data_IF_052882586180
#
_entry.id   IF_052882586180
#
_cell.length_a   1.000
_cell.length_b   1.000
_cell.length_c   1.000
_cell.angle_alpha   90.00
_cell.angle_beta   90.00
_cell.angle_gamma   90.00
#
_symmetry.space_group_name_H-M   'P 1'
#
loop_
_entity.id
_entity.type
_entity.pdbx_description
1 polymer ?
#
# COMPACT_ATOMS: atom_id res chain seq x y z
N UNK A 1 49.05 14.12 -40.20
CA UNK A 1 49.85 13.34 -39.60
C UNK A 1 49.72 12.57 -40.95
N UNK A 2 49.19 11.54 -41.32
CA UNK A 2 49.31 10.77 -42.49
C UNK A 2 50.49 11.31 -44.29
N UNK A 3 50.53 12.56 -44.30
CA UNK A 3 51.68 13.12 -45.44
C UNK A 3 53.14 13.28 -44.82
N UNK A 4 53.09 13.71 -43.27
CA UNK A 4 54.53 13.49 -42.59
C UNK A 4 54.96 12.41 -42.47
N UNK A 5 54.51 11.44 -41.93
CA UNK A 5 54.70 9.71 -41.92
C UNK A 5 55.49 9.05 -43.41
N UNK A 6 54.39 9.70 -44.50
CA UNK A 6 54.69 9.60 -46.50
C UNK A 6 56.49 10.03 -46.44
N UNK A 7 56.53 11.47 -45.68
CA UNK A 7 58.16 12.28 -46.32
C UNK A 7 58.99 11.22 -45.73
N UNK A 8 58.71 10.66 -44.00
CA UNK A 8 59.41 10.88 -43.36
C UNK A 8 60.23 9.20 -44.07
N UNK A 9 58.95 8.22 -44.00
CA UNK A 9 59.49 7.03 -44.83
C UNK A 9 60.46 7.14 -45.85
N UNK A 10 60.22 8.62 -47.00
CA UNK A 10 60.98 8.69 -48.32
C UNK A 10 62.61 8.83 -47.77
N UNK A 11 62.66 10.07 -46.81
CA UNK A 11 63.86 10.55 -46.10
C UNK A 11 64.55 9.25 -45.45
N UNK A 12 63.73 8.52 -44.84
CA UNK A 12 64.55 7.87 -44.32
C UNK A 12 65.00 6.49 -45.30
N UNK A 13 64.21 6.32 -46.53
CA UNK A 13 65.10 5.33 -47.60
C UNK A 13 66.44 6.39 -48.43
N UNK A 14 65.89 7.29 -48.73
CA UNK A 14 66.98 8.38 -49.05
C UNK A 14 68.14 8.28 -48.47
N UNK A 15 68.19 8.52 -47.25
CA UNK A 15 68.89 8.28 -46.13
C UNK A 15 69.96 7.37 -45.94
N UNK A 16 69.21 5.74 -46.43
CA UNK A 16 70.01 4.71 -46.04
C UNK A 16 71.04 4.37 -47.56
N UNK A 17 70.37 4.82 -48.58
CA UNK A 17 71.13 4.44 -50.01
C UNK A 17 71.79 5.67 -50.70
N UNK A 18 72.08 7.03 -50.12
CA UNK A 18 72.49 8.33 -50.83
C UNK A 18 73.39 8.72 -49.65
N UNK A 19 74.86 8.31 -49.81
CA UNK A 19 76.10 8.88 -48.92
C UNK A 19 76.38 10.28 -48.94
N UNK A 20 75.45 11.06 -49.65
CA UNK A 20 76.09 12.59 -49.93
C UNK A 20 74.42 13.08 -49.06
N UNK A 21 73.42 12.15 -48.37
CA UNK A 21 72.35 13.40 -47.56
C UNK A 21 72.65 13.62 -46.76
N UNK A 22 72.02 14.93 -46.86
CA UNK A 22 71.89 16.10 -45.71
C UNK A 22 71.12 15.46 -44.47
N UNK A 23 71.34 15.49 -43.34
CA UNK A 23 70.54 15.22 -42.22
C UNK A 23 69.85 16.23 -41.42
N UNK A 24 69.96 17.49 -41.84
CA UNK A 24 69.00 18.47 -41.87
C UNK A 24 67.87 18.26 -42.23
N UNK A 25 67.67 18.10 -43.26
CA UNK A 25 66.39 17.50 -44.09
C UNK A 25 65.48 16.83 -42.73
N UNK A 26 65.86 15.62 -42.07
CA UNK A 26 65.29 15.03 -41.24
C UNK A 26 64.76 15.83 -40.00
N UNK A 27 65.78 16.99 -39.38
CA UNK A 27 65.81 17.62 -38.39
C UNK A 27 64.47 18.70 -38.84
N UNK A 28 64.50 19.13 -39.70
CA UNK A 28 63.32 19.94 -40.88
C UNK A 28 61.86 18.83 -40.46
N UNK A 29 61.98 18.28 -40.84
CA UNK A 29 60.53 17.08 -41.02
C UNK A 29 60.33 17.15 -40.01
N UNK A 30 61.20 16.88 -38.40
CA UNK A 30 61.04 16.45 -36.65
C UNK A 30 60.20 17.86 -36.39
N UNK A 31 60.23 18.80 -36.97
CA UNK A 31 59.84 20.05 -36.32
C UNK A 31 58.55 20.17 -36.76
N UNK A 32 57.93 19.80 -37.56
CA UNK A 32 57.03 19.43 -38.57
C UNK A 32 55.67 18.55 -38.07
N UNK A 33 56.50 17.60 -37.61
CA UNK A 33 55.73 16.34 -36.60
C UNK A 33 55.47 16.71 -35.14
N UNK A 34 56.40 17.69 -34.58
CA UNK A 34 56.04 18.00 -33.05
C UNK A 34 54.78 19.39 -33.01
N UNK A 35 55.09 20.26 -34.01
CA UNK A 35 53.65 20.85 -34.15
C UNK A 35 52.34 20.40 -34.41
N UNK A 36 52.60 19.12 -35.56
CA UNK A 36 51.41 18.55 -35.60
C UNK A 36 51.03 18.02 -34.81
N UNK A 37 51.64 17.24 -33.54
CA UNK A 37 51.54 16.85 -32.21
C UNK A 37 50.30 17.14 -31.47
N UNK A 38 51.36 18.55 -31.38
CA UNK A 38 50.87 19.40 -30.54
C UNK A 38 49.38 20.33 -30.85
N UNK A 39 49.52 20.41 -32.28
CA UNK A 39 48.48 20.91 -33.09
C UNK A 39 47.13 19.65 -32.81
N UNK A 40 47.52 18.33 -32.93
CA UNK A 40 46.38 17.23 -32.51
C UNK A 40 45.38 16.84 -31.21
N UNK A 41 46.38 17.38 -30.45
CA UNK A 41 46.48 17.03 -29.28
C UNK A 41 45.68 18.17 -28.68
N UNK A 42 45.79 19.49 -29.38
CA UNK A 42 45.11 20.43 -28.74
C UNK A 42 43.69 20.41 -29.48
N UNK A 43 43.32 20.21 -30.12
CA UNK A 43 42.50 19.61 -31.27
C UNK A 43 41.49 18.77 -30.15
N UNK A 44 42.30 17.79 -30.16
CA UNK A 44 41.60 16.49 -29.20
C UNK A 44 41.38 17.22 -27.79
N UNK A 45 41.63 17.58 -27.05
CA UNK A 45 41.37 18.37 -25.51
C UNK A 45 40.41 19.25 -25.87
N UNK A 46 40.30 19.84 -26.82
CA UNK A 46 39.18 20.67 -27.35
C UNK A 46 37.80 19.94 -27.58
N UNK A 47 37.80 19.00 -28.50
CA UNK A 47 36.63 18.05 -28.59
C UNK A 47 36.15 17.54 -27.36
N UNK A 48 36.98 16.83 -26.55
CA UNK A 48 36.77 15.84 -25.26
C UNK A 48 36.03 16.80 -24.35
N UNK A 49 36.99 18.24 -24.21
CA UNK A 49 36.14 19.28 -23.22
C UNK A 49 34.40 19.43 -23.88
N UNK A 50 34.62 19.41 -25.25
CA UNK A 50 33.20 19.93 -25.45
C UNK A 50 32.07 18.97 -25.18
N UNK A 51 33.04 17.51 -25.73
CA UNK A 51 31.87 16.31 -25.20
C UNK A 51 31.26 16.38 -23.75
N UNK A 52 32.81 16.73 -23.07
CA UNK A 52 32.45 16.35 -21.53
C UNK A 52 30.62 17.88 -21.24
N UNK A 53 31.25 18.89 -21.59
CA UNK A 53 30.18 20.11 -21.79
C UNK A 53 28.52 19.49 -21.87
N UNK A 54 28.91 19.10 -23.07
CA UNK A 54 27.23 18.51 -23.68
C UNK A 54 26.64 17.53 -23.22
N UNK A 55 27.68 16.52 -22.29
CA UNK A 55 26.80 15.34 -21.47
C UNK A 55 27.02 16.22 -20.04
N UNK A 56 27.52 16.91 -19.49
CA UNK A 56 26.88 17.36 -18.54
C UNK A 56 25.53 18.29 -18.57
N UNK A 57 25.76 18.62 -19.69
CA UNK A 57 24.44 19.97 -20.41
C UNK A 57 22.91 18.66 -20.15
N UNK A 58 23.26 17.46 -20.62
CA UNK A 58 22.43 16.47 -21.03
C UNK A 58 21.60 16.15 -19.54
N UNK A 59 23.29 16.23 -18.69
CA UNK A 59 22.52 15.26 -17.30
C UNK A 59 21.70 15.94 -16.53
N UNK A 60 21.96 17.45 -17.07
CA UNK A 60 21.40 18.41 -15.98
C UNK A 60 19.68 17.96 -16.34
N UNK A 61 19.61 18.52 -17.75
CA UNK A 61 18.24 18.36 -18.06
C UNK A 61 17.55 17.20 -17.90
N UNK A 62 17.90 16.46 -17.22
CA UNK A 62 17.45 14.92 -16.78
C UNK A 62 16.96 14.74 -15.47
N UNK A 63 18.18 15.72 -14.48
CA UNK A 63 18.55 15.84 -13.18
C UNK A 63 16.59 16.45 -13.18
N UNK A 64 16.76 17.73 -13.76
CA UNK A 64 16.20 18.87 -13.59
C UNK A 64 14.50 18.29 -14.03
N UNK A 65 13.77 17.31 -15.00
CA UNK A 65 13.21 16.78 -15.23
C UNK A 65 12.17 15.31 -13.93
N UNK A 66 13.81 14.72 -13.96
CA UNK A 66 14.05 13.77 -12.50
C UNK A 66 13.19 14.77 -11.55
N UNK A 67 13.92 16.02 -10.79
CA UNK A 67 13.20 16.39 -9.93
C UNK A 67 11.62 16.92 -9.89
N UNK A 68 11.68 17.72 -11.12
CA UNK A 68 10.21 17.44 -11.80
C UNK A 68 8.67 16.47 -11.43
N UNK A 69 9.47 15.53 -11.71
CA UNK A 69 8.24 14.16 -11.73
C UNK A 69 8.19 13.49 -10.35
N UNK A 70 9.30 13.98 -9.33
CA UNK A 70 9.53 13.47 -7.60
C UNK A 70 8.76 14.50 -6.74
N UNK A 71 8.79 15.67 -7.09
CA UNK A 71 8.29 16.75 -6.72
C UNK A 71 6.52 16.62 -7.03
N UNK A 72 6.30 16.43 -7.81
CA UNK A 72 4.92 16.55 -8.17
C UNK A 72 3.66 15.02 -7.22
N UNK A 73 5.11 14.27 -7.74
CA UNK A 73 4.71 12.81 -7.07
C UNK A 73 4.73 12.74 -5.27
N UNK A 74 5.47 13.41 -4.93
CA UNK A 74 5.47 13.76 -3.07
C UNK A 74 4.29 14.87 -2.80
N UNK A 75 3.73 15.51 -3.77
CA UNK A 75 2.86 16.14 -3.48
C UNK A 75 1.57 15.69 -3.93
N UNK A 76 1.24 14.59 -4.62
CA UNK A 76 0.66 14.12 -5.04
C UNK A 76 0.30 12.61 -3.70
N UNK A 77 1.33 12.11 -3.03
CA UNK A 77 1.47 11.49 -2.21
C UNK A 77 1.30 12.11 -0.62
N UNK A 78 1.51 13.68 -0.53
CA UNK A 78 0.88 14.72 0.20
C UNK A 78 -0.48 14.68 0.78
N UNK A 79 -1.32 14.98 -0.88
CA UNK A 79 -2.45 15.01 -0.97
C UNK A 79 -3.69 13.79 -0.58
N UNK A 80 -3.36 12.98 -0.94
CA UNK A 80 -3.74 11.32 -0.91
C UNK A 80 -3.26 10.92 0.46
N UNK A 81 -2.15 11.41 1.66
CA UNK A 81 -2.32 11.34 2.95
C UNK A 81 -3.60 11.98 3.55
N UNK A 82 -3.54 13.20 3.56
CA UNK A 82 -4.75 14.18 3.74
C UNK A 82 -6.28 13.72 3.41
N UNK A 83 -6.26 13.70 2.35
CA UNK A 83 -7.68 12.48 1.61
C UNK A 83 -8.16 11.43 2.47
N UNK A 84 -7.40 10.66 2.66
CA UNK A 84 -7.03 9.37 3.50
C UNK A 84 -7.74 9.43 4.99
N UNK A 85 -6.77 10.67 5.30
CA UNK A 85 -6.98 10.58 7.09
C UNK A 85 -8.17 11.80 7.31
N UNK A 86 -8.46 12.26 6.52
CA UNK A 86 -10.06 12.82 6.43
C UNK A 86 -11.38 11.52 5.95
N UNK A 87 -11.52 10.74 5.29
CA UNK A 87 -11.96 9.90 5.03
C UNK A 87 -11.84 8.85 6.26
N UNK A 88 -10.95 8.58 6.57
CA UNK A 88 -10.90 7.49 7.88
C UNK A 88 -11.56 8.00 9.00
N UNK A 89 -11.23 9.24 9.55
CA UNK A 89 -12.27 9.98 10.20
C UNK A 89 -13.73 10.22 10.44
N UNK A 90 -14.29 10.93 9.11
CA UNK A 90 -15.60 10.46 8.54
C UNK A 90 -16.20 8.72 8.93
N UNK A 91 -15.17 8.36 8.41
CA UNK A 91 -15.58 6.29 8.55
C UNK A 91 -15.82 6.50 10.25
N UNK A 92 -14.90 6.71 10.86
CA UNK A 92 -14.95 6.39 12.28
C UNK A 92 -15.91 7.45 13.06
N UNK A 93 -16.38 8.58 12.66
CA UNK A 93 -17.06 9.49 13.12
C UNK A 93 -19.24 8.74 12.74
N UNK A 94 -18.97 8.31 11.51
CA UNK A 94 -20.28 7.19 11.16
C UNK A 94 -20.16 6.20 12.17
N UNK A 95 -19.32 5.47 11.95
CA UNK A 95 -19.70 4.24 12.84
C UNK A 95 -19.69 4.52 14.68
N UNK A 96 -18.84 5.84 15.22
CA UNK A 96 -19.36 5.97 16.43
C UNK A 96 -20.79 6.32 16.83
N UNK A 97 -21.49 7.00 15.68
CA UNK A 97 -23.05 7.47 15.86
C UNK A 97 -23.72 6.01 15.63
N UNK A 98 -23.36 5.04 14.46
CA UNK A 98 -24.19 3.49 14.35
C UNK A 98 -24.17 3.03 15.85
N UNK A 99 -22.91 3.08 16.55
CA UNK A 99 -22.63 2.66 17.98
C UNK A 99 -23.32 2.78 18.85
N UNK A 100 -23.60 3.89 18.77
CA UNK A 100 -24.35 4.83 20.08
C UNK A 100 -25.84 5.26 19.65
N UNK A 101 -26.48 4.74 18.05
CA UNK A 101 -27.69 4.09 17.96
C UNK A 101 -28.40 2.90 18.20
N UNK A 102 -27.24 2.08 18.21
CA UNK A 102 -27.39 0.37 18.23
C UNK A 102 -27.33 0.35 19.88
N UNK A 103 -26.44 1.38 20.68
CA UNK A 103 -26.08 1.37 21.80
C UNK A 103 -27.83 1.90 22.60
N UNK A 104 -28.20 2.50 22.27
CA UNK A 104 -29.51 3.55 22.84
C UNK A 104 -30.86 2.30 22.21
N UNK A 105 -30.93 1.49 21.23
CA UNK A 105 -31.43 0.82 20.27
C UNK A 105 -31.96 -0.54 21.53
N UNK A 106 -30.74 -1.16 21.80
CA UNK A 106 -30.22 -2.11 23.13
C UNK A 106 -30.71 -1.79 24.65
N UNK A 107 -30.82 -0.05 25.24
CA UNK A 107 -31.63 -0.33 26.27
C UNK A 107 -32.84 -0.07 26.30
N UNK A 108 -33.62 0.60 25.03
CA UNK A 108 -34.83 -0.08 24.97
C UNK A 108 -35.24 -1.44 24.70
N UNK A 109 -34.81 -2.11 24.35
CA UNK A 109 -35.22 -3.17 24.26
C UNK A 109 -35.36 -3.32 25.38
N UNK A 110 -34.26 -3.81 25.90
CA UNK A 110 -33.57 -4.21 27.66
C UNK A 110 -34.89 -3.69 28.78
N UNK A 111 -35.31 -2.79 28.42
CA UNK A 111 -36.61 -2.09 29.37
C UNK A 111 -37.80 -2.56 28.68
N UNK A 112 -38.03 -2.59 27.65
CA UNK A 112 -39.02 -3.97 27.18
C UNK A 112 -39.29 -4.97 27.25
N UNK A 113 -38.41 -5.86 27.49
CA UNK A 113 -37.90 -6.90 28.03
C UNK A 113 -38.03 -7.58 29.55
N UNK A 114 -37.91 -6.28 30.35
CA UNK A 114 -37.62 -6.27 31.70
C UNK A 114 -39.25 -5.98 32.03
N UNK A 115 -39.71 -5.30 31.26
CA UNK A 115 -41.30 -4.68 31.53
C UNK A 115 -42.09 -6.16 31.00
N UNK A 116 -41.89 -6.43 29.97
CA UNK A 116 -42.48 -8.06 29.82
C UNK A 116 -42.21 -9.10 31.03
N UNK A 117 -41.11 -8.95 31.38
CA UNK A 117 -40.60 -10.12 32.00
C UNK A 117 -41.49 -10.45 33.40
N UNK A 118 -41.33 -8.35 34.25
CA UNK A 118 -42.37 -8.44 35.33
C UNK A 118 -43.52 -8.19 35.16
N UNK A 119 -44.45 -8.34 33.93
CA UNK A 119 -45.87 -8.68 33.60
C UNK A 119 -46.16 -10.28 33.70
N UNK A 120 -44.65 -10.83 33.19
CA UNK A 120 -45.23 -12.86 33.11
C UNK A 120 -45.04 -13.22 34.68
N UNK A 121 -43.63 -12.35 35.64
CA UNK A 121 -44.11 -12.69 36.76
C UNK A 121 -45.21 -12.58 37.52
N UNK A 122 -45.14 -10.95 37.44
CA UNK A 122 -46.85 -10.89 37.82
C UNK A 122 -48.09 -12.07 37.52
N UNK A 123 -48.34 -12.06 36.41
CA UNK A 123 -49.53 -13.10 35.96
C UNK A 123 -48.99 -14.58 36.99
N UNK A 124 -47.74 -15.06 36.54
CA UNK A 124 -47.56 -16.19 37.40
C UNK A 124 -47.58 -16.17 38.80
N UNK A 125 -47.20 -15.07 39.73
CA UNK A 125 -47.39 -15.00 40.82
C UNK A 125 -49.14 -14.66 41.24
N UNK A 126 -50.03 -13.99 40.46
CA UNK A 126 -51.40 -13.98 40.44
C UNK A 126 -51.70 -15.35 40.39
N UNK A 127 -51.78 -16.34 39.58
CA UNK A 127 -51.83 -17.38 39.16
C UNK A 127 -51.52 -18.76 40.18
N UNK A 128 -50.95 -18.49 40.63
CA UNK A 128 -50.47 -19.35 42.07
C UNK A 128 -51.39 -19.10 43.34
N UNK A 129 -51.12 -17.70 43.49
CA UNK A 129 -51.93 -17.00 44.63
C UNK A 129 -53.57 -17.82 44.44
N UNK A 130 -53.81 -17.31 43.15
CA UNK A 130 -55.21 -18.05 42.81
C UNK A 130 -55.50 -19.34 43.04
N UNK A 131 -54.42 -19.89 42.88
CA UNK A 131 -54.34 -21.82 42.82
C UNK A 131 -54.21 -21.64 44.11
N UNK A 132 -53.10 -21.31 45.00
CA UNK A 132 -53.15 -21.33 46.91
C UNK A 132 -54.27 -21.09 47.31
N UNK A 133 -55.26 -19.98 46.52
CA UNK A 133 -57.08 -19.53 47.63
C UNK A 133 -57.58 -20.61 47.19
N UNK A 134 -57.44 -21.37 46.21
CA UNK A 134 -58.63 -21.93 45.39
C UNK A 134 -58.55 -23.66 46.28
N UNK A 135 -56.41 -23.89 46.59
CA UNK A 135 -56.69 -24.79 47.23
C UNK A 135 -56.19 -24.74 48.99
N UNK A 136 -56.76 -23.17 49.58
CA UNK A 136 -56.89 -23.30 50.75
C UNK A 136 -58.47 -22.95 51.13
N UNK A 137 -59.54 -22.85 49.59
CA UNK A 137 -61.00 -22.71 50.00
C UNK A 137 -61.20 -24.50 49.88
N UNK A 138 -60.38 -25.30 49.59
CA UNK A 138 -60.66 -26.40 48.78
C UNK A 138 -60.03 -27.68 49.92
N UNK A 139 -59.21 -27.27 50.79
CA UNK A 139 -58.90 -28.06 52.18
C UNK A 139 -60.29 -28.69 53.21
N UNK A 140 -61.21 -29.58 52.20
CA UNK A 140 -61.73 -30.50 53.10
C UNK A 140 -60.61 -31.82 53.05
N UNK A 141 -60.03 -32.20 53.61
CA UNK A 141 -59.18 -33.27 53.68
C UNK A 141 -59.61 -34.89 53.55
N UNK A 142 -58.50 -34.45 51.53
CA UNK A 142 -58.54 -35.77 51.27
C UNK A 142 -56.84 -35.94 50.42
N UNK A 143 -56.98 -36.99 50.55
CA UNK A 143 -55.10 -37.07 49.74
C UNK A 143 -55.29 -37.02 48.35
N UNK A 144 -53.94 -35.89 48.04
CA UNK A 144 -53.32 -36.05 46.58
C UNK A 144 -53.81 -36.54 45.67
N UNK A 145 -54.36 -35.80 44.45
CA UNK A 145 -53.53 -36.30 42.98
C UNK A 145 -52.66 -35.45 42.39
N UNK A 146 -51.15 -35.70 42.06
CA UNK A 146 -50.46 -34.71 41.78
C UNK A 146 -50.87 -34.18 40.15
N UNK A 147 -51.31 -33.18 40.17
CA UNK A 147 -51.60 -32.15 39.01
C UNK A 147 -50.31 -32.07 38.30
N UNK A 148 -50.11 -32.91 37.10
CA UNK A 148 -48.91 -32.31 36.37
C UNK A 148 -48.94 -30.76 35.85
N UNK A 149 -48.46 -29.96 36.03
CA UNK A 149 -49.13 -28.43 35.27
C UNK A 149 -47.52 -28.73 33.88
N UNK A 150 -48.77 -29.03 33.11
CA UNK A 150 -48.02 -28.63 31.58
C UNK A 150 -47.67 -27.65 31.15
N UNK A 151 -46.65 -26.89 31.30
CA UNK A 151 -46.18 -25.44 30.98
C UNK A 151 -46.23 -25.95 28.98
N UNK A 152 -46.93 -24.59 28.66
CA UNK A 152 -46.68 -24.24 26.83
C UNK A 152 -45.19 -24.30 26.76
N UNK A 153 -44.65 -24.93 25.67
CA UNK A 153 -43.38 -25.29 25.10
C UNK A 153 -43.02 -23.76 24.41
N UNK A 154 -41.99 -23.71 25.19
CA UNK A 154 -40.90 -22.27 24.37
C UNK A 154 -40.28 -22.94 23.55
N UNK A 155 -40.91 -22.73 22.21
CA UNK A 155 -40.00 -22.48 20.95
C UNK A 155 -39.14 -21.22 20.70
N UNK A 156 -38.24 -21.66 21.48
CA UNK A 156 -36.92 -20.64 21.08
C UNK A 156 -35.91 -21.28 20.36
N UNK A 157 -36.03 -21.45 18.97
CA UNK A 157 -35.15 -22.04 17.79
C UNK A 157 -33.86 -21.04 17.83
N UNK A 158 -32.58 -21.14 18.93
CA UNK A 158 -31.96 -20.01 19.10
C UNK A 158 -30.46 -20.47 18.91
N UNK A 159 -30.75 -22.03 18.20
CA UNK A 159 -29.42 -22.15 17.93
C UNK A 159 -28.40 -22.53 16.29
N UNK A 160 -29.45 -21.63 15.14
CA UNK A 160 -29.06 -21.12 13.93
C UNK A 160 -28.35 -20.09 13.10
N UNK A 161 -27.85 -19.29 14.27
CA UNK A 161 -27.66 -17.71 13.69
C UNK A 161 -25.95 -17.92 14.07
N UNK A 162 -25.73 -18.40 14.53
CA UNK A 162 -24.09 -17.98 14.76
C UNK A 162 -22.94 -19.16 14.39
N UNK A 163 -23.42 -20.11 13.51
CA UNK A 163 -22.74 -20.32 12.58
C UNK A 163 -22.09 -20.07 11.01
N UNK A 164 -22.80 -19.38 10.70
CA UNK A 164 -23.33 -18.74 9.61
C UNK A 164 -22.48 -17.60 8.97
N UNK A 165 -22.17 -16.90 10.07
CA UNK A 165 -21.68 -15.32 10.31
C UNK A 165 -20.03 -15.66 10.22
N UNK A 166 -19.61 -16.96 10.78
CA UNK A 166 -18.63 -16.97 10.52
C UNK A 166 -17.49 -17.48 9.40
N UNK A 167 -18.44 -18.09 9.25
CA UNK A 167 -17.75 -18.89 7.62
C UNK A 167 -17.39 -17.79 6.31
N UNK A 168 -18.34 -16.64 6.33
CA UNK A 168 -18.20 -15.93 5.04
C UNK A 168 -17.25 -14.66 5.61
N UNK A 169 -16.91 -14.54 6.93
CA UNK A 169 -15.76 -13.10 6.55
C UNK A 169 -14.35 -13.96 6.43
N UNK A 170 -13.94 -14.73 7.30
CA UNK A 170 -12.69 -15.90 6.79
C UNK A 170 -12.44 -16.04 5.18
N UNK A 171 -13.52 -16.31 4.53
CA UNK A 171 -13.18 -16.75 3.10
C UNK A 171 -13.74 -14.85 2.43
N UNK A 172 -13.72 -14.21 2.52
CA UNK A 172 -13.76 -12.61 1.84
C UNK A 172 -12.29 -12.36 2.71
N UNK A 173 -12.02 -12.24 3.54
CA UNK A 173 -10.38 -12.15 4.21
C UNK A 173 -9.26 -12.33 3.31
N UNK A 174 -9.49 -13.85 3.05
CA UNK A 174 -8.67 -15.18 2.58
C UNK A 174 -8.36 -14.47 0.90
N UNK A 175 -9.40 -13.97 0.06
CA UNK A 175 -10.13 -14.04 -1.03
C UNK A 175 -8.95 -12.27 -1.00
N UNK A 176 -9.46 -11.28 -0.57
CA UNK A 176 -8.93 -10.02 -0.47
C UNK A 176 -7.31 -9.98 -0.24
N UNK A 177 -6.21 -10.91 0.50
CA UNK A 177 -5.30 -11.50 0.62
C UNK A 177 -4.62 -11.74 -0.20
N UNK A 178 -5.44 -13.22 -1.26
CA UNK A 178 -4.89 -13.26 -2.60
C UNK A 178 -4.84 -12.41 -3.36
N UNK A 179 -5.86 -11.48 -3.60
CA UNK A 179 -6.17 -10.38 -4.51
C UNK A 179 -4.83 -9.30 -4.57
N UNK A 180 -4.26 -9.05 -3.04
CA UNK A 180 -3.29 -8.21 -3.00
C UNK A 180 -1.90 -8.99 -3.16
N UNK A 181 -1.54 -10.39 -3.22
CA UNK A 181 -0.50 -10.72 -3.75
C UNK A 181 -0.45 -11.37 -5.08
N UNK A 182 -1.08 -10.95 -5.49
CA UNK A 182 -1.28 -11.77 -7.09
C UNK A 182 -1.22 -10.38 -8.08
N UNK A 183 -0.64 -8.95 -7.70
CA UNK A 183 0.01 -8.23 -8.38
C UNK A 183 1.04 -7.99 -9.04
N UNK A 184 1.98 -8.81 -8.18
CA UNK A 184 3.47 -8.68 -8.98
C UNK A 184 3.95 -9.59 -9.15
N UNK A 185 3.52 -10.43 -10.12
CA UNK A 185 3.91 -11.75 -11.12
C UNK A 185 3.48 -11.32 -12.22
#
# INVERSE_FOLDING_TARGET
MEALLSQFTLLTNQALQDKNFDPATIDELMKFFEIEAYNSWAALEIEQNKAVEEAEASLRDVEDYLDSILDGAMDDFRRFEEEMDKAAKAELESLVQEAKTAKKMGKLIESAATIASKKYIEAALSSATASMKSAFKGVSFAPSKVMRCRLPPFDLDYSNIHMEFLTNKYYLFFFLLLAMLGSSF
#
